data_IF_937036933831
#
_entry.id   IF_937036933831
#
_cell.length_a   1.000
_cell.length_b   1.000
_cell.length_c   1.000
_cell.angle_alpha   90.00
_cell.angle_beta   90.00
_cell.angle_gamma   90.00
#
_symmetry.space_group_name_H-M   'P 1'
#
loop_
_entity.id
_entity.type
_entity.pdbx_description
1 polymer ?
#
# COMPACT_ATOMS: atom_id res chain seq x y z
N UNK A 1 -3.51 7.27 9.32
CA UNK A 1 -2.32 8.17 9.99
C UNK A 1 -1.08 8.42 9.00
N UNK A 2 -0.69 6.89 9.04
CA UNK A 2 0.64 6.71 8.47
C UNK A 2 0.88 7.98 6.59
N UNK A 3 -0.38 7.71 6.29
CA UNK A 3 -0.21 8.23 4.39
C UNK A 3 -0.32 10.11 4.52
N UNK A 4 -0.76 10.62 5.72
CA UNK A 4 -0.70 12.33 5.98
C UNK A 4 0.50 12.14 6.43
N UNK A 5 1.22 11.55 7.58
CA UNK A 5 2.66 12.07 7.93
C UNK A 5 3.28 11.72 6.97
N UNK A 6 3.66 10.91 6.12
CA UNK A 6 4.85 10.89 5.05
C UNK A 6 4.42 11.67 3.60
N UNK A 7 3.75 11.38 3.12
CA UNK A 7 2.91 12.72 2.03
C UNK A 7 1.97 13.34 1.49
N UNK A 8 1.56 13.79 3.00
CA UNK A 8 1.02 14.94 3.34
C UNK A 8 -0.42 15.44 2.84
N UNK A 9 -1.18 14.32 2.60
CA UNK A 9 -2.33 14.41 2.07
C UNK A 9 -3.35 13.23 2.29
N UNK A 10 -4.43 13.15 2.93
CA UNK A 10 -5.42 12.11 2.93
C UNK A 10 -5.14 10.88 2.32
N UNK A 11 -5.29 9.50 2.60
CA UNK A 11 -5.60 8.21 1.93
C UNK A 11 -7.14 8.17 1.78
N UNK A 12 -7.60 7.76 1.31
CA UNK A 12 -8.86 7.02 1.51
C UNK A 12 -8.71 5.72 0.92
N UNK A 13 -8.96 4.68 2.36
CA UNK A 13 -8.95 3.07 1.63
C UNK A 13 -9.83 2.59 1.05
N UNK A 14 -9.42 1.78 0.26
CA UNK A 14 -10.71 0.90 -1.25
C UNK A 14 -10.84 -0.38 -0.82
N UNK A 15 -9.48 -1.39 -0.10
CA UNK A 15 -10.16 -2.72 0.33
C UNK A 15 -8.83 -2.81 1.00
N UNK A 16 -8.85 -3.61 1.65
CA UNK A 16 -7.44 -4.75 2.37
C UNK A 16 -7.23 -5.94 1.56
N UNK A 17 -5.83 -5.78 1.56
CA UNK A 17 -4.78 -6.37 0.25
C UNK A 17 -4.61 -7.88 1.03
N UNK A 18 -4.37 -7.39 1.86
CA UNK A 18 -3.52 -8.87 2.95
C UNK A 18 -2.57 -8.15 4.40
N UNK A 19 -2.51 -9.49 4.87
CA UNK A 19 -1.46 -9.39 5.97
C UNK A 19 -0.47 -10.26 5.46
N UNK A 20 0.89 -9.75 6.32
CA UNK A 20 1.62 -10.31 6.25
C UNK A 20 2.23 -10.63 7.69
N UNK A 21 3.18 -11.37 8.12
CA UNK A 21 4.01 -11.77 8.71
C UNK A 21 5.13 -11.82 8.70
N UNK A 22 6.43 -11.31 9.46
CA UNK A 22 7.72 -11.09 8.87
C UNK A 22 8.53 -10.88 10.75
N UNK A 23 9.89 -10.78 10.35
CA UNK A 23 11.01 -10.84 11.63
C UNK A 23 12.22 -9.33 11.06
N UNK A 24 11.84 -8.86 11.38
CA UNK A 24 13.12 -7.85 11.06
C UNK A 24 14.27 -8.25 11.94
N UNK A 25 14.84 -9.32 11.54
CA UNK A 25 16.55 -10.04 11.90
C UNK A 25 15.94 -10.72 12.62
N UNK A 26 16.50 -11.59 13.09
CA UNK A 26 16.76 -12.77 13.93
C UNK A 26 14.69 -13.26 14.44
N UNK A 27 14.57 -14.54 14.01
CA UNK A 27 13.64 -14.78 14.39
C UNK A 27 13.14 -14.98 16.23
N UNK A 28 12.47 -13.79 16.61
CA UNK A 28 12.79 -13.91 17.68
C UNK A 28 11.53 -13.06 18.18
N UNK A 29 10.82 -13.10 19.07
CA UNK A 29 9.49 -12.14 19.94
C UNK A 29 9.70 -10.82 19.59
N UNK A 30 11.15 -10.69 20.17
CA UNK A 30 10.84 -8.47 19.71
C UNK A 30 11.06 -7.72 18.24
N UNK A 31 11.83 -9.30 17.30
CA UNK A 31 11.68 -8.65 16.25
C UNK A 31 10.16 -8.86 15.15
N UNK A 32 9.40 -9.68 15.55
CA UNK A 32 8.30 -9.90 15.09
C UNK A 32 7.28 -8.89 14.59
N UNK A 33 7.08 -8.51 13.15
CA UNK A 33 5.74 -7.93 12.53
C UNK A 33 4.97 -8.32 11.79
N UNK A 34 3.85 -7.54 12.55
CA UNK A 34 2.19 -8.10 11.45
C UNK A 34 2.31 -7.23 10.99
N UNK A 35 2.04 -7.07 9.45
CA UNK A 35 1.89 -5.97 8.47
C UNK A 35 0.65 -5.81 8.12
N UNK A 36 0.17 -5.07 7.94
CA UNK A 36 -1.60 -4.62 7.30
C UNK A 36 -1.07 -4.02 6.03
N UNK A 37 -1.60 -4.49 4.60
CA UNK A 37 -1.44 -3.81 2.98
C UNK A 37 -3.03 -3.40 2.73
N UNK A 38 -2.96 -2.17 2.38
CA UNK A 38 -4.48 -1.78 2.13
C UNK A 38 -3.94 -1.12 0.75
N UNK A 39 -5.07 -1.10 0.35
CA UNK A 39 -5.02 -0.25 -1.68
C UNK A 39 -6.24 1.27 -1.41
N UNK A 40 -4.86 1.79 -1.33
CA UNK A 40 -5.57 3.36 -1.05
C UNK A 40 -5.79 4.09 -2.38
N UNK A 41 -6.50 5.37 -2.62
CA UNK A 41 -6.32 5.94 -3.21
C UNK A 41 -6.65 7.34 -2.64
N UNK A 42 -5.74 8.60 -3.39
CA UNK A 42 -5.71 9.97 -2.99
C UNK A 42 -6.72 10.77 -3.50
N UNK A 43 -6.90 12.12 -3.38
CA UNK A 43 -7.81 12.74 -4.81
C UNK A 43 -7.05 13.59 -5.43
N UNK A 44 -5.85 14.31 -4.93
CA UNK A 44 -5.21 15.07 -5.46
C UNK A 44 -3.65 14.47 -5.64
N UNK A 45 -3.31 13.93 -6.93
CA UNK A 45 -1.87 13.08 -6.58
C UNK A 45 -0.51 13.97 -7.55
N UNK A 46 -1.18 15.63 -7.07
CA UNK A 46 0.07 16.45 -6.96
C UNK A 46 -0.11 17.35 -5.81
N UNK A 47 -0.51 17.13 -4.68
CA UNK A 47 -0.37 17.53 -3.49
C UNK A 47 0.24 17.11 -2.95
N UNK A 48 1.21 16.05 -3.19
CA UNK A 48 2.14 15.19 -2.45
C UNK A 48 3.36 15.98 -1.71
N UNK A 49 3.72 15.66 -0.64
CA UNK A 49 5.29 16.73 0.13
C UNK A 49 5.37 15.36 1.01
N UNK A 50 6.75 15.23 0.71
CA UNK A 50 7.66 13.92 1.48
C UNK A 50 7.67 14.85 2.59
N UNK A 51 8.01 13.98 3.83
CA UNK A 51 8.79 14.04 4.94
C UNK A 51 9.88 14.08 4.74
N UNK A 52 10.72 14.60 5.65
CA UNK A 52 12.51 14.44 5.69
C UNK A 52 12.82 13.08 5.53
N UNK A 53 12.28 12.02 6.36
CA UNK A 53 12.93 10.78 5.79
C UNK A 53 12.76 10.12 4.49
N UNK A 54 12.08 11.05 3.57
CA UNK A 54 12.14 10.50 1.73
C UNK A 54 12.51 10.95 0.89
N UNK A 55 13.79 11.11 -0.02
CA UNK A 55 14.34 11.54 -0.72
C UNK A 55 13.73 12.24 -2.45
N UNK A 56 12.57 11.20 -2.53
CA UNK A 56 11.78 10.98 -4.36
C UNK A 56 10.48 10.45 -3.84
N UNK A 57 9.70 10.39 -4.63
CA UNK A 57 8.57 10.11 -4.80
C UNK A 57 8.25 10.06 -6.82
N UNK A 58 7.93 9.00 -7.06
CA UNK A 58 7.20 8.33 -8.34
C UNK A 58 6.19 7.27 -8.46
N UNK A 59 5.16 8.28 -8.71
CA UNK A 59 3.74 7.76 -9.79
C UNK A 59 4.65 6.29 -10.76
N UNK A 60 3.98 5.42 -10.25
CA UNK A 60 4.28 4.17 -11.32
C UNK A 60 3.21 3.26 -11.73
N UNK A 61 2.97 3.00 -13.03
CA UNK A 61 2.03 1.87 -13.85
C UNK A 61 1.81 0.85 -12.99
N UNK A 62 1.01 0.42 -12.67
CA UNK A 62 1.34 -1.63 -11.73
C UNK A 62 1.95 -2.38 -13.60
N UNK A 63 1.47 -1.89 -14.64
CA UNK A 63 2.42 -2.64 -15.85
C UNK A 63 3.86 -2.73 -15.51
N UNK A 64 4.32 -1.33 -14.88
CA UNK A 64 6.10 -1.18 -15.07
C UNK A 64 6.57 -1.83 -13.90
N UNK A 65 5.93 -2.44 -13.12
CA UNK A 65 6.62 -2.89 -11.59
C UNK A 65 7.83 -3.88 -12.09
N UNK A 66 7.27 -4.85 -12.99
CA UNK A 66 8.23 -5.96 -13.20
C UNK A 66 9.62 -4.89 -13.69
N UNK A 67 9.76 -4.21 -14.39
CA UNK A 67 11.02 -3.06 -14.57
C UNK A 67 11.75 -2.39 -13.18
N UNK A 68 10.56 -1.77 -12.82
CA UNK A 68 10.65 -0.91 -12.12
C UNK A 68 11.13 -1.38 -10.57
N UNK A 69 10.88 -2.34 -9.80
CA UNK A 69 11.57 -3.03 -8.92
C UNK A 69 12.29 -4.85 -9.11
N UNK A 70 13.48 -4.64 -8.48
CA UNK A 70 14.19 -5.86 -8.55
C UNK A 70 13.48 -7.34 -8.26
N UNK A 71 14.29 -8.35 -9.04
CA UNK A 71 13.68 -9.70 -8.49
C UNK A 71 14.78 -9.97 -8.08
N UNK A 72 14.37 -10.84 -6.17
CA UNK A 72 13.45 -11.15 -5.52
C UNK A 72 12.94 -9.66 -4.91
N UNK A 73 11.39 -9.22 -5.30
CA UNK A 73 11.11 -7.96 -4.38
C UNK A 73 9.74 -8.20 -3.55
N UNK A 74 9.78 -8.09 -2.75
CA UNK A 74 8.34 -8.21 -1.90
C UNK A 74 7.22 -7.25 -2.27
N UNK A 75 7.40 -6.37 -2.56
CA UNK A 75 6.12 -5.72 -2.98
C UNK A 75 5.30 -5.99 -4.36
N UNK A 76 6.38 -6.82 -5.24
CA UNK A 76 5.78 -7.30 -6.46
C UNK A 76 4.35 -8.23 -6.10
N UNK A 77 4.61 -9.43 -5.76
CA UNK A 77 3.11 -9.80 -5.26
C UNK A 77 2.55 -9.04 -4.69
N UNK A 78 2.16 -8.32 -3.94
CA UNK A 78 1.23 -7.28 -3.07
C UNK A 78 0.52 -6.78 -4.16
N UNK A 79 1.42 -5.77 -5.01
CA UNK A 79 0.78 -5.39 -5.77
C UNK A 79 -0.05 -5.88 -7.19
N UNK A 80 0.39 -6.93 -7.22
CA UNK A 80 -0.29 -7.67 -8.37
C UNK A 80 -1.48 -8.59 -7.61
N UNK A 81 -1.17 -8.92 -6.47
CA UNK A 81 -2.76 -9.26 -6.05
C UNK A 81 -3.57 -8.10 -5.60
N UNK A 82 -3.09 -6.67 -5.16
CA UNK A 82 -4.05 -5.93 -5.41
C UNK A 82 -4.55 -5.21 -6.86
N UNK A 83 -4.07 -5.54 -8.11
CA UNK A 83 -4.97 -5.63 -9.33
C UNK A 83 -5.32 -6.12 -9.56
N UNK A 84 -5.15 -7.89 -9.18
CA UNK A 84 -6.67 -8.76 -9.11
C UNK A 84 -7.58 -8.83 -8.34
N UNK A 85 -7.33 -8.64 -7.27
CA UNK A 85 -8.70 -7.98 -6.35
C UNK A 85 -9.48 -6.64 -7.04
N UNK A 86 -8.95 -5.64 -6.94
CA UNK A 86 -9.15 -4.52 -7.58
C UNK A 86 -10.05 -4.89 -8.99
N UNK A 87 -9.91 -5.53 -9.71
CA UNK A 87 -10.42 -6.07 -11.42
C UNK A 87 -11.69 -6.62 -10.70
N UNK A 88 -11.53 -7.29 -9.60
CA UNK A 88 -12.72 -8.86 -9.30
C UNK A 88 -13.40 -8.27 -8.14
N UNK A 89 -13.15 -7.08 -7.44
CA UNK A 89 -14.33 -6.63 -6.28
C UNK A 89 -15.49 -5.97 -6.48
N UNK A 90 -16.67 -6.07 -6.25
CA UNK A 90 -17.74 -5.68 -6.33
C UNK A 90 -18.03 -3.96 -5.96
N UNK A 91 -18.44 -3.41 -6.89
CA UNK A 91 -18.83 -2.08 -6.29
C UNK A 91 -19.67 -1.84 -4.52
N UNK A 92 -20.23 -2.68 -4.23
CA UNK A 92 -20.82 -2.70 -3.23
C UNK A 92 -19.85 -2.73 -1.85
N UNK A 93 -19.06 -3.71 -2.11
CA UNK A 93 -18.03 -4.31 -1.49
C UNK A 93 -17.11 -2.86 -1.22
N UNK A 94 -16.20 -2.21 -2.04
CA UNK A 94 -15.76 -1.09 -2.35
C UNK A 94 -16.36 0.18 -1.68
N UNK A 95 -17.49 0.13 -1.60
CA UNK A 95 -18.10 1.32 -0.77
C UNK A 95 -18.31 1.12 0.70
N UNK A 96 -18.44 -0.46 0.96
CA UNK A 96 -18.74 -0.68 2.22
C UNK A 96 -16.85 -0.49 3.03
N UNK A 97 -15.90 -0.64 2.05
CA UNK A 97 -14.48 -0.66 2.99
C UNK A 97 -14.39 1.40 3.12
N UNK A 98 -14.92 1.68 1.75
CA UNK A 98 -15.01 3.50 2.28
C UNK A 98 -15.77 4.27 3.21
N UNK A 99 -16.58 3.50 3.96
CA UNK A 99 -17.73 3.99 4.85
C UNK A 99 -17.44 3.48 6.41
N UNK A 100 -16.83 2.66 6.48
CA UNK A 100 -15.74 1.84 7.50
C UNK A 100 -14.85 2.79 7.77
N UNK A 101 -14.33 3.58 8.55
CA UNK A 101 -13.63 4.36 8.46
C UNK A 101 -12.27 3.54 9.77
N UNK A 102 -11.69 2.89 8.91
CA UNK A 102 -10.03 1.93 10.03
C UNK A 102 -9.42 2.88 10.02
#
# INVERSE_FOLDING_TARGET
>A
REVREEIGVPAQIQFIIGTTHFYRGPARPENELLGVFYACAIADPTAVTLSPEHAQMRWVPATDIPTFLPNPHWLRPVITRAEFIRRHLPEKLRLAFRQNEF
#
